data_IF_764869968674
#
_entry.id   IF_764869968674
#
_cell.length_a   1.000
_cell.length_b   1.000
_cell.length_c   1.000
_cell.angle_alpha   90.00
_cell.angle_beta   90.00
_cell.angle_gamma   90.00
#
_symmetry.space_group_name_H-M   'P 1'
#
loop_
_entity.id
_entity.type
_entity.pdbx_description
1 polymer ?
#
# COMPACT_ATOMS: atom_id res chain seq x y z
N UNK A 1 -5.70 29.27 -28.84
CA UNK A 1 -5.55 29.02 -27.19
C UNK A 1 -6.79 28.23 -26.73
N UNK A 2 -6.81 27.49 -27.16
CA UNK A 2 -8.32 26.40 -26.91
C UNK A 2 -7.38 25.22 -26.53
N UNK A 3 -6.91 24.27 -27.22
CA UNK A 3 -6.31 23.32 -26.90
C UNK A 3 -5.64 22.94 -25.43
N UNK A 4 -5.06 24.14 -24.93
CA UNK A 4 -4.49 23.74 -23.96
C UNK A 4 -5.85 23.68 -22.50
N UNK A 5 -6.60 24.62 -23.25
CA UNK A 5 -7.84 24.19 -21.90
C UNK A 5 -8.45 22.97 -21.93
N UNK A 6 -8.73 22.59 -22.85
CA UNK A 6 -9.35 21.50 -23.09
C UNK A 6 -8.25 20.10 -22.66
N UNK A 7 -6.86 20.40 -22.36
CA UNK A 7 -6.02 19.05 -22.02
C UNK A 7 -5.95 19.75 -20.52
N UNK A 8 -6.21 20.50 -19.93
CA UNK A 8 -6.51 20.99 -18.27
C UNK A 8 -7.33 20.21 -18.04
N UNK A 9 -8.62 20.68 -18.87
CA UNK A 9 -9.97 19.77 -18.22
C UNK A 9 -9.93 18.65 -18.21
N UNK A 10 -9.82 17.48 -19.28
CA UNK A 10 -9.39 16.31 -18.63
C UNK A 10 -8.92 15.73 -17.94
N UNK A 11 -7.24 16.64 -17.49
CA UNK A 11 -6.13 16.14 -16.68
C UNK A 11 -7.05 16.63 -15.52
N UNK A 12 -7.27 17.82 -14.85
CA UNK A 12 -8.08 18.20 -13.78
C UNK A 12 -9.31 17.16 -13.53
N UNK A 13 -10.13 16.54 -14.55
CA UNK A 13 -11.46 15.75 -14.44
C UNK A 13 -10.73 14.26 -13.93
N UNK A 14 -9.83 14.00 -14.05
CA UNK A 14 -9.24 12.93 -13.57
C UNK A 14 -8.78 12.55 -12.40
N UNK A 15 -8.05 14.26 -11.98
CA UNK A 15 -7.86 13.62 -10.79
C UNK A 15 -8.99 14.38 -9.76
N UNK A 16 -9.93 14.57 -10.00
CA UNK A 16 -11.49 14.69 -9.49
C UNK A 16 -12.25 13.40 -9.27
N UNK A 17 -12.13 12.63 -10.52
CA UNK A 17 -12.55 11.30 -10.01
C UNK A 17 -11.61 10.47 -8.84
N UNK A 18 -10.63 10.54 -9.09
CA UNK A 18 -9.63 10.20 -8.26
C UNK A 18 -9.55 10.06 -6.69
N UNK A 19 -9.79 11.71 -6.14
CA UNK A 19 -9.77 12.01 -5.18
C UNK A 19 -11.34 11.96 -4.72
N UNK A 20 -12.29 11.70 -5.46
CA UNK A 20 -13.38 11.19 -5.11
C UNK A 20 -13.48 9.66 -4.65
N UNK A 21 -13.32 8.86 -5.15
CA UNK A 21 -12.69 7.76 -5.32
C UNK A 21 -11.90 7.48 -3.92
N UNK A 22 -11.13 7.87 -3.55
CA UNK A 22 -10.01 7.83 -2.07
C UNK A 22 -10.92 8.10 -1.32
N UNK A 23 -12.10 9.73 -1.43
CA UNK A 23 -12.92 9.72 -0.48
C UNK A 23 -13.78 9.22 0.05
N UNK A 24 -14.43 8.28 -1.13
CA UNK A 24 -15.33 7.13 -0.73
C UNK A 24 -14.86 6.09 -0.45
N UNK A 25 -13.80 5.58 -0.24
CA UNK A 25 -13.13 4.56 0.11
C UNK A 25 -12.75 4.28 1.38
N UNK A 26 -12.68 5.90 2.04
CA UNK A 26 -12.00 6.63 3.18
C UNK A 26 -13.37 6.40 4.17
N UNK A 27 -14.77 6.41 3.79
CA UNK A 27 -15.77 5.78 4.40
C UNK A 27 -16.14 4.73 5.25
N UNK A 28 -14.97 3.21 4.42
CA UNK A 28 -15.07 1.98 4.55
C UNK A 28 -14.37 2.09 6.26
N UNK A 29 -14.81 0.59 6.81
CA UNK A 29 -13.91 0.82 7.86
C UNK A 29 -12.62 -0.36 8.32
N UNK A 30 -12.45 -0.87 6.54
CA UNK A 30 -10.89 -0.98 6.44
C UNK A 30 -10.52 -0.63 4.80
N UNK A 31 -9.78 0.26 4.52
CA UNK A 31 -9.03 -0.18 3.41
C UNK A 31 -8.90 -0.59 2.55
N UNK A 32 -8.31 -1.28 1.20
CA UNK A 32 -8.27 -1.81 0.41
C UNK A 32 -6.64 -1.95 0.19
N UNK A 33 -6.29 -0.49 0.14
CA UNK A 33 -4.36 -0.43 0.59
C UNK A 33 -3.87 -0.70 1.81
N UNK A 34 -5.09 -0.87 2.69
CA UNK A 34 -3.91 -1.22 4.52
C UNK A 34 -3.33 -2.53 4.45
N UNK A 35 -3.50 -3.49 3.42
CA UNK A 35 -3.46 -4.65 3.26
C UNK A 35 -2.30 -4.84 2.29
N UNK A 36 -1.47 -6.12 2.30
CA UNK A 36 -0.33 -6.42 1.46
C UNK A 36 -1.03 -7.96 0.09
N UNK A 37 -1.97 -7.78 0.23
CA UNK A 37 -2.82 -9.45 -0.20
C UNK A 37 -3.48 -9.22 -0.95
N UNK A 38 -2.94 -7.95 -2.04
CA UNK A 38 -3.92 -7.77 -3.20
C UNK A 38 -3.33 -8.34 -4.56
N UNK A 39 -3.66 -8.49 -5.64
CA UNK A 39 -3.30 -8.98 -6.80
C UNK A 39 -2.57 -8.22 -7.54
N UNK A 40 -2.34 -6.42 -6.96
CA UNK A 40 -1.48 -5.69 -7.27
C UNK A 40 -0.39 -5.24 -6.94
N UNK A 41 -0.11 -6.11 -6.07
CA UNK A 41 0.89 -6.17 -5.02
C UNK A 41 1.60 -7.03 -5.05
N UNK A 42 3.30 -6.51 -4.92
CA UNK A 42 4.42 -7.19 -4.71
C UNK A 42 4.43 -8.01 -3.89
N UNK A 43 4.44 -9.63 -3.92
CA UNK A 43 4.46 -10.31 -2.84
C UNK A 43 5.80 -10.54 -1.99
N UNK A 44 6.90 -9.96 -1.87
CA UNK A 44 8.53 -9.81 -1.52
C UNK A 44 8.68 -8.58 -1.35
N UNK A 45 8.44 -7.67 -1.73
CA UNK A 45 8.38 -6.03 -1.57
C UNK A 45 7.23 -5.19 -0.67
N UNK A 46 5.77 -5.79 -0.51
CA UNK A 46 4.75 -5.03 0.35
C UNK A 46 4.94 -5.18 1.49
N UNK A 47 4.96 -5.02 3.02
CA UNK A 47 5.37 -5.14 4.24
C UNK A 47 4.25 -4.05 4.77
N UNK A 48 3.15 -5.03 5.16
CA UNK A 48 2.83 -4.48 5.98
C UNK A 48 2.78 -4.89 7.27
N UNK A 49 1.90 -4.61 8.86
CA UNK A 49 2.29 -4.62 10.25
C UNK A 49 2.74 -6.20 10.60
N UNK A 50 1.94 -7.15 10.01
CA UNK A 50 1.87 -8.31 10.36
C UNK A 50 3.03 -8.64 9.68
N UNK A 51 3.56 -8.85 8.55
CA UNK A 51 4.82 -9.00 7.94
C UNK A 51 6.08 -8.61 8.65
N UNK A 52 5.64 -6.86 8.95
CA UNK A 52 7.40 -6.57 9.46
C UNK A 52 7.17 -7.16 11.00
N UNK A 53 5.97 -7.74 11.78
CA UNK A 53 6.14 -8.61 13.07
C UNK A 53 6.62 -10.03 12.23
N UNK A 54 6.30 -10.47 11.50
CA UNK A 54 6.81 -11.74 10.99
C UNK A 54 8.14 -11.35 10.67
N UNK A 55 8.84 -10.87 9.73
CA UNK A 55 10.29 -10.67 9.75
C UNK A 55 11.27 -10.29 11.27
N UNK A 56 10.16 -9.55 11.94
CA UNK A 56 11.14 -9.17 13.36
C UNK A 56 11.30 -10.28 14.18
N UNK A 57 10.53 -11.13 14.14
CA UNK A 57 10.07 -12.63 14.96
C UNK A 57 11.12 -13.36 14.21
N UNK A 58 11.20 -13.40 12.42
CA UNK A 58 11.79 -14.25 12.17
C UNK A 58 13.80 -13.91 12.39
N UNK A 59 13.83 -12.46 12.79
CA UNK A 59 14.89 -11.85 12.82
C UNK A 59 15.45 -12.87 13.96
N UNK A 60 14.72 -11.98 15.13
CA UNK A 60 15.15 -11.86 16.20
C UNK A 60 14.86 -13.93 16.90
N UNK A 61 14.62 -14.85 16.25
CA UNK A 61 14.40 -16.28 16.19
C UNK A 61 15.75 -16.70 15.52
N UNK A 62 15.98 -16.36 14.32
CA UNK A 62 17.27 -16.59 13.75
C UNK A 62 18.48 -16.34 14.29
N UNK A 63 18.46 -15.25 15.64
CA UNK A 63 19.61 -15.11 16.68
C UNK A 63 19.79 -15.62 18.00
N UNK A 64 18.22 -16.00 18.11
CA UNK A 64 17.99 -17.31 19.25
C UNK A 64 18.30 -18.50 18.74
N UNK A 65 18.07 -19.17 17.64
CA UNK A 65 18.32 -20.49 17.59
C UNK A 65 20.10 -20.68 16.99
N UNK A 66 21.04 -19.11 17.19
CA UNK A 66 22.19 -19.10 17.18
C UNK A 66 22.96 -19.22 18.54
N UNK A 67 22.37 -18.69 19.48
CA UNK A 67 22.59 -18.80 20.75
C UNK A 67 22.63 -20.15 21.43
N UNK A 68 21.20 -20.52 20.78
CA UNK A 68 21.53 -22.26 21.41
C UNK A 68 22.20 -22.93 20.69
N UNK A 69 23.53 -22.68 20.15
CA UNK A 69 24.19 -23.46 19.42
C UNK A 69 25.73 -23.05 19.60
N UNK A 70 25.83 -22.40 21.00
CA UNK A 70 27.02 -22.35 21.60
C UNK A 70 26.69 -22.57 23.11
#
# INVERSE_FOLDING_TARGET
MTTISWLVQIYYNVIVAHTLLYLFASFNSRLPWSTCGNWWNDPITCLDQTSKILHQLKSGMSKKGQFLIQ
#
